data_IF_782192980301
#
_entry.id   IF_782192980301
#
_cell.length_a   1.000
_cell.length_b   1.000
_cell.length_c   1.000
_cell.angle_alpha   90.00
_cell.angle_beta   90.00
_cell.angle_gamma   90.00
#
_symmetry.space_group_name_H-M   'P 1'
#
loop_
_entity.id
_entity.type
_entity.pdbx_description
1 polymer ?
#
# COMPACT_ATOMS: atom_id res chain seq x y z
N UNK A 1 32.39 19.95 -4.85
CA UNK A 1 31.36 19.47 -5.24
C UNK A 1 30.52 19.91 -6.53
N UNK A 2 30.86 20.85 -6.46
CA UNK A 2 30.22 21.61 -8.29
C UNK A 2 30.28 20.33 -8.89
N UNK A 3 31.05 20.09 -9.37
CA UNK A 3 32.03 19.27 -10.19
C UNK A 3 30.94 17.70 -10.19
N UNK A 4 31.08 17.01 -9.24
CA UNK A 4 30.27 15.62 -8.83
C UNK A 4 28.94 15.92 -9.00
N UNK A 5 28.30 17.28 -8.71
CA UNK A 5 27.07 17.52 -8.65
C UNK A 5 26.31 18.05 -10.35
N UNK A 6 27.31 18.51 -10.89
CA UNK A 6 27.20 18.90 -12.51
C UNK A 6 26.75 17.39 -13.37
N UNK A 7 27.13 16.41 -12.65
CA UNK A 7 26.48 14.98 -13.32
C UNK A 7 24.76 15.18 -13.40
N UNK A 8 24.33 15.43 -12.51
CA UNK A 8 22.95 15.75 -12.92
C UNK A 8 21.71 16.65 -13.85
N UNK A 9 23.00 17.71 -14.19
CA UNK A 9 22.65 18.62 -15.82
C UNK A 9 22.21 17.94 -16.42
N UNK A 10 20.94 18.23 -17.01
CA UNK A 10 20.06 17.54 -17.97
C UNK A 10 21.02 17.83 -19.49
N UNK A 11 21.74 18.11 -19.96
CA UNK A 11 23.00 17.88 -20.31
C UNK A 11 23.62 16.81 -20.87
N UNK A 12 23.49 15.96 -19.72
CA UNK A 12 24.75 14.70 -19.91
C UNK A 12 23.98 13.51 -20.01
N UNK A 13 24.89 12.43 -20.19
CA UNK A 13 24.36 11.33 -20.10
C UNK A 13 24.77 10.31 -18.71
N UNK A 14 23.42 10.62 -18.68
CA UNK A 14 22.64 9.37 -16.84
C UNK A 14 22.95 7.94 -17.62
N UNK A 15 23.55 7.41 -17.51
CA UNK A 15 23.67 5.69 -17.38
C UNK A 15 23.24 5.30 -16.35
N UNK A 16 23.02 4.04 -15.76
CA UNK A 16 22.84 3.55 -14.57
C UNK A 16 24.17 3.17 -13.81
N UNK A 17 25.36 2.60 -14.75
CA UNK A 17 26.64 2.49 -14.14
C UNK A 17 27.27 3.98 -13.64
N UNK A 18 27.42 4.85 -14.08
CA UNK A 18 27.25 6.12 -13.61
C UNK A 18 26.97 6.75 -12.70
N UNK A 19 25.50 7.01 -12.53
CA UNK A 19 24.79 7.03 -11.74
C UNK A 19 24.84 5.97 -10.12
N UNK A 20 25.31 5.00 -10.72
CA UNK A 20 25.73 3.97 -9.22
C UNK A 20 27.45 4.90 -8.68
N UNK A 21 27.89 4.95 -9.34
CA UNK A 21 29.24 5.52 -8.81
C UNK A 21 28.94 6.82 -8.87
N UNK A 22 28.16 7.89 -8.75
CA UNK A 22 27.68 8.96 -8.39
C UNK A 22 26.94 8.89 -7.07
N UNK A 23 26.56 7.79 -7.20
CA UNK A 23 25.55 7.34 -5.57
C UNK A 23 26.43 7.13 -4.86
N UNK A 24 27.72 6.06 -4.96
CA UNK A 24 28.45 5.85 -3.73
C UNK A 24 28.92 7.17 -3.36
N UNK A 25 29.57 7.85 -4.45
CA UNK A 25 30.52 9.22 -3.55
C UNK A 25 29.65 10.01 -3.04
N UNK A 26 28.22 10.32 -3.25
CA UNK A 26 27.15 10.98 -2.23
C UNK A 26 27.52 10.36 -1.30
N UNK A 27 26.97 8.79 -0.77
CA UNK A 27 26.74 8.63 0.50
C UNK A 27 28.03 8.51 1.06
N UNK A 28 29.30 8.02 0.42
CA UNK A 28 30.10 8.31 1.12
C UNK A 28 30.59 10.12 2.07
N UNK A 29 29.85 10.83 1.16
CA UNK A 29 30.12 12.65 1.25
C UNK A 29 29.15 12.59 2.56
N UNK A 30 27.85 11.62 2.67
CA UNK A 30 26.67 11.90 3.68
C UNK A 30 27.20 10.78 5.15
N UNK A 31 28.26 10.43 5.06
CA UNK A 31 28.84 9.35 5.98
C UNK A 31 29.86 10.03 6.81
N UNK A 32 30.86 10.82 5.73
CA UNK A 32 31.91 11.41 6.39
C UNK A 32 31.94 12.62 6.64
N UNK A 33 31.20 13.59 5.44
CA UNK A 33 30.95 15.25 5.15
C UNK A 33 29.79 15.65 5.36
N UNK A 34 28.67 15.24 6.45
CA UNK A 34 27.27 15.73 6.15
C UNK A 34 27.19 17.08 6.42
N UNK A 35 27.83 17.48 7.13
CA UNK A 35 27.32 19.25 7.03
C UNK A 35 27.75 20.40 5.96
N UNK A 36 29.06 19.63 5.33
CA UNK A 36 29.42 20.52 3.92
C UNK A 36 28.80 20.26 2.81
N UNK A 37 27.94 19.19 2.72
CA UNK A 37 27.44 18.39 2.34
C UNK A 37 25.91 18.74 1.97
N UNK A 38 24.92 19.11 3.24
CA UNK A 38 23.74 19.58 3.01
C UNK A 38 23.66 20.99 2.82
N UNK A 39 25.12 21.70 3.21
CA UNK A 39 25.42 23.35 3.09
C UNK A 39 25.12 23.26 2.08
N UNK A 40 26.08 22.45 0.66
CA UNK A 40 26.19 22.70 -0.49
C UNK A 40 25.11 22.60 -1.20
N UNK A 41 23.99 21.58 -1.01
CA UNK A 41 22.64 20.89 -1.76
C UNK A 41 21.83 22.01 -1.14
N UNK A 42 21.70 22.76 0.43
CA UNK A 42 20.72 24.22 0.58
C UNK A 42 20.93 25.40 -0.33
N UNK A 43 22.34 25.73 -0.71
CA UNK A 43 22.94 26.39 -1.65
C UNK A 43 22.62 26.46 -2.96
N UNK A 44 21.90 25.10 -3.60
CA UNK A 44 22.06 24.65 -4.82
C UNK A 44 20.46 24.49 -4.95
N UNK A 45 19.17 25.09 -4.59
CA UNK A 45 18.31 24.21 -4.77
C UNK A 45 17.99 23.41 -6.08
N UNK A 46 18.21 23.11 -7.50
CA UNK A 46 18.46 22.47 -8.12
C UNK A 46 18.68 21.19 -7.72
N UNK A 47 19.48 21.00 -7.09
CA UNK A 47 19.96 19.56 -6.79
C UNK A 47 18.85 18.38 -7.10
N UNK A 48 17.91 19.11 -5.94
CA UNK A 48 16.98 18.45 -5.88
C UNK A 48 15.88 18.42 -6.49
N UNK A 49 16.03 18.94 -7.57
CA UNK A 49 14.86 19.20 -8.73
C UNK A 49 15.47 18.15 -9.71
N UNK A 50 16.52 18.19 -9.95
CA UNK A 50 17.67 17.26 -10.83
C UNK A 50 17.26 15.65 -10.80
N UNK A 51 17.32 15.61 -9.11
CA UNK A 51 17.54 14.33 -8.56
C UNK A 51 15.95 13.79 -8.68
N UNK A 52 15.03 14.54 -8.44
CA UNK A 52 13.46 14.29 -8.80
C UNK A 52 13.56 14.21 -10.32
N UNK A 53 14.17 14.87 -11.53
CA UNK A 53 13.82 14.28 -12.70
C UNK A 53 14.69 13.22 -13.38
N UNK A 54 15.82 12.96 -12.33
CA UNK A 54 16.28 11.69 -12.56
C UNK A 54 15.89 10.45 -11.88
N UNK A 55 14.64 10.36 -11.37
CA UNK A 55 14.18 9.70 -10.20
C UNK A 55 13.92 7.89 -10.77
N UNK A 56 13.30 8.04 -11.85
CA UNK A 56 13.87 6.86 -12.91
C UNK A 56 15.25 5.42 -12.56
N UNK A 57 16.11 6.62 -11.98
CA UNK A 57 17.03 5.81 -11.86
C UNK A 57 17.05 5.79 -10.44
N UNK A 58 17.30 4.09 -10.18
CA UNK A 58 17.14 3.48 -8.52
C UNK A 58 18.42 4.06 -7.80
N UNK A 59 19.89 4.23 -8.38
CA UNK A 59 20.82 4.68 -7.70
C UNK A 59 20.61 6.23 -7.63
N UNK A 60 19.86 7.01 -8.33
CA UNK A 60 19.69 8.36 -8.25
C UNK A 60 18.47 8.27 -7.38
N UNK A 61 17.72 7.53 -6.66
CA UNK A 61 15.99 7.60 -6.26
C UNK A 61 17.03 7.50 -4.90
N UNK A 62 18.06 6.08 -4.85
CA UNK A 62 18.30 5.81 -3.06
C UNK A 62 19.40 6.89 -2.94
N UNK A 63 19.88 8.03 -3.37
CA UNK A 63 20.57 9.18 -3.01
C UNK A 63 19.04 10.04 -1.95
N UNK A 64 18.59 10.40 -3.13
CA UNK A 64 17.13 11.04 -2.78
C UNK A 64 16.10 10.34 -1.26
N UNK A 65 16.43 9.10 -1.47
CA UNK A 65 15.94 8.36 0.26
C UNK A 65 16.67 8.77 1.12
N UNK A 66 17.74 8.61 0.74
CA UNK A 66 19.46 9.33 2.06
C UNK A 66 19.03 10.47 2.62
N UNK A 67 18.54 11.58 1.36
CA UNK A 67 18.95 12.62 1.52
C UNK A 67 17.74 13.28 2.29
N UNK A 68 17.02 12.51 2.61
CA UNK A 68 15.15 12.94 2.67
C UNK A 68 14.89 11.83 4.36
N UNK A 69 15.90 11.36 4.56
CA UNK A 69 15.54 9.85 5.23
C UNK A 69 16.85 9.74 6.23
N UNK A 70 17.80 10.50 6.65
CA UNK A 70 18.58 10.51 6.89
C UNK A 70 18.41 10.46 8.95
N UNK A 71 18.84 9.92 9.54
CA UNK A 71 18.98 10.00 11.08
C UNK A 71 19.15 11.19 11.60
N UNK A 72 18.08 11.76 12.64
CA UNK A 72 18.17 12.81 13.06
C UNK A 72 19.33 13.33 14.10
N UNK A 73 19.70 12.04 14.47
CA UNK A 73 21.36 12.04 15.58
C UNK A 73 22.50 12.20 14.44
N UNK A 74 22.39 12.54 13.41
CA UNK A 74 23.82 12.74 12.62
C UNK A 74 24.23 14.33 12.76
N UNK A 75 23.39 14.76 12.71
CA UNK A 75 23.24 17.01 12.42
C UNK A 75 23.23 16.99 13.55
N UNK A 76 23.60 18.24 14.06
CA UNK A 76 22.81 18.99 15.23
C UNK A 76 22.13 19.87 14.46
N UNK A 77 21.77 20.33 13.12
CA UNK A 77 20.81 21.20 12.39
C UNK A 77 19.58 20.59 11.71
N UNK A 78 20.01 19.06 11.81
CA UNK A 78 19.06 18.32 10.74
C UNK A 78 17.36 18.64 10.83
N UNK A 79 16.93 18.72 11.86
CA UNK A 79 15.53 19.10 12.23
C UNK A 79 14.98 20.83 11.21
N UNK A 80 16.21 21.63 11.41
CA UNK A 80 16.06 22.98 10.46
C UNK A 80 16.08 22.42 9.10
N UNK A 81 17.02 21.83 8.93
CA UNK A 81 17.26 21.13 6.75
C UNK A 81 15.86 20.10 6.99
N UNK A 82 15.52 19.94 7.41
CA UNK A 82 14.25 18.74 7.30
C UNK A 82 12.92 19.96 7.24
N UNK A 83 13.00 20.91 8.15
CA UNK A 83 11.83 21.55 7.63
C UNK A 83 11.89 22.40 6.40
N UNK A 84 13.12 22.87 6.44
CA UNK A 84 13.23 23.47 5.12
C UNK A 84 13.02 22.93 3.61
N UNK A 85 13.10 21.54 3.64
CA UNK A 85 12.55 20.71 2.88
C UNK A 85 11.36 20.34 2.60
N UNK A 86 10.44 20.49 4.04
CA UNK A 86 9.36 20.42 4.12
C UNK A 86 8.71 21.86 3.32
N UNK A 87 9.30 22.88 3.97
CA UNK A 87 8.70 24.30 3.28
C UNK A 87 9.40 24.68 1.86
N UNK A 88 10.34 23.43 1.12
CA UNK A 88 10.08 23.57 -0.49
C UNK A 88 9.37 22.78 -0.65
N UNK A 89 9.35 22.77 -2.14
CA UNK A 89 8.62 22.06 -3.55
C UNK A 89 8.72 20.48 -3.12
N UNK A 90 9.77 20.25 -2.72
CA UNK A 90 10.46 18.57 -3.21
C UNK A 90 8.97 17.53 -3.23
N UNK A 91 8.02 18.06 -2.04
CA UNK A 91 7.16 17.00 -1.91
C UNK A 91 6.39 16.56 -2.86
N UNK A 92 6.37 18.34 -3.64
CA UNK A 92 5.05 18.72 -4.57
C UNK A 92 5.23 17.40 -5.56
N UNK A 93 7.11 18.26 -5.99
CA UNK A 93 7.66 17.41 -7.11
C UNK A 93 7.41 15.76 -7.26
N UNK A 94 7.87 14.90 -6.08
CA UNK A 94 8.11 13.30 -5.74
C UNK A 94 6.32 13.57 -5.96
N UNK A 95 5.70 13.91 -5.15
CA UNK A 95 4.13 13.27 -5.66
C UNK A 95 3.49 13.59 -7.22
N UNK A 96 4.40 14.45 -7.93
CA UNK A 96 4.26 14.48 -8.96
C UNK A 96 4.42 13.39 -10.27
N UNK A 97 5.59 12.59 -9.85
CA UNK A 97 5.76 11.33 -10.32
C UNK A 97 5.15 10.22 -10.13
N UNK A 98 4.00 10.21 -9.55
CA UNK A 98 3.04 8.66 -8.94
C UNK A 98 2.46 9.35 -10.27
N UNK A 99 1.97 10.35 -10.98
CA UNK A 99 1.21 10.87 -12.00
C UNK A 99 1.06 9.44 -13.00
N UNK A 100 -0.06 9.04 -13.51
CA UNK A 100 -0.09 7.88 -14.24
C UNK A 100 0.57 7.92 -15.66
N UNK A 101 0.91 9.13 -15.88
CA UNK A 101 1.49 9.76 -17.44
C UNK A 101 3.11 9.32 -17.11
N UNK A 102 3.45 8.96 -16.22
CA UNK A 102 5.30 8.45 -15.94
C UNK A 102 5.17 7.12 -16.04
N UNK A 103 6.93 6.33 -16.67
CA UNK A 103 6.90 5.27 -16.46
C UNK A 103 6.50 4.73 -15.51
N UNK A 104 6.39 3.19 -15.18
CA UNK A 104 6.45 2.76 -14.17
C UNK A 104 7.36 2.57 -13.05
N UNK A 105 8.72 2.39 -13.09
CA UNK A 105 9.58 2.66 -12.77
C UNK A 105 9.91 4.09 -12.30
N UNK A 106 9.39 5.02 -12.54
CA UNK A 106 9.47 6.42 -11.75
C UNK A 106 8.50 6.35 -10.94
N UNK A 107 6.75 6.01 -11.40
CA UNK A 107 6.15 5.91 -10.20
C UNK A 107 6.90 4.78 -8.86
N UNK A 108 7.04 3.75 -9.23
CA UNK A 108 7.94 2.99 -7.54
C UNK A 108 9.00 3.46 -7.43
N UNK A 109 9.79 4.50 -7.70
CA UNK A 109 10.84 5.20 -7.22
C UNK A 109 10.54 6.01 -6.50
N UNK A 110 8.82 6.88 -7.09
CA UNK A 110 8.66 7.75 -6.41
C UNK A 110 8.14 7.23 -5.11
N UNK A 111 7.08 6.09 -5.32
CA UNK A 111 6.50 5.82 -4.04
C UNK A 111 7.37 5.16 -2.80
N UNK A 112 8.54 4.87 -3.45
CA UNK A 112 9.75 4.06 -2.10
C UNK A 112 10.08 5.61 -1.21
N UNK A 113 10.51 6.49 -2.22
CA UNK A 113 11.15 7.75 -1.95
C UNK A 113 10.16 8.07 -0.46
N UNK A 114 8.86 8.26 -0.87
CA UNK A 114 7.38 8.85 -0.10
C UNK A 114 7.26 7.59 0.95
N UNK A 115 7.51 6.72 0.60
CA UNK A 115 7.02 5.19 1.91
C UNK A 115 8.32 5.90 2.76
N UNK A 116 9.61 6.18 2.33
CA UNK A 116 10.92 5.91 3.09
C UNK A 116 10.42 7.75 4.34
N UNK A 117 9.94 8.61 4.00
CA UNK A 117 9.62 9.77 4.54
C UNK A 117 8.81 9.36 5.24
N UNK A 118 7.86 8.70 4.95
CA UNK A 118 6.36 8.27 6.33
C UNK A 118 7.18 7.03 7.28
N UNK A 119 8.32 6.71 7.18
CA UNK A 119 8.58 5.92 7.79
C UNK A 119 9.57 6.61 8.96
N UNK A 120 10.20 7.70 8.32
CA UNK A 120 11.21 8.65 9.44
C UNK A 120 10.07 9.39 10.28
N UNK A 121 8.96 9.16 10.62
CA UNK A 121 7.89 10.11 11.29
C UNK A 121 8.23 9.59 12.63
N UNK A 122 7.99 11.27 13.58
CA UNK A 122 7.62 11.87 13.46
C UNK A 122 8.73 12.89 12.61
N UNK A 123 8.47 13.73 11.58
CA UNK A 123 9.33 14.77 10.84
C UNK A 123 8.49 15.61 10.08
N UNK A 124 9.36 16.93 10.02
CA UNK A 124 8.31 17.80 9.00
C UNK A 124 8.33 17.73 7.69
N UNK A 125 8.67 16.53 6.85
CA UNK A 125 8.51 15.97 5.70
C UNK A 125 6.93 15.11 6.03
N UNK A 126 7.23 13.89 7.07
CA UNK A 126 6.09 13.06 7.25
C UNK A 126 4.64 14.09 7.51
N UNK A 127 5.10 14.92 8.15
CA UNK A 127 3.46 15.90 8.30
C UNK A 127 2.93 16.88 7.77
N UNK A 128 3.71 16.92 6.39
CA UNK A 128 3.36 17.71 5.39
C UNK A 128 2.61 17.13 4.57
N UNK A 129 3.73 15.83 4.45
CA UNK A 129 2.76 14.55 3.71
C UNK A 129 1.69 13.89 4.36
N UNK A 130 1.23 13.84 5.06
CA UNK A 130 0.44 13.20 5.83
C UNK A 130 -0.79 14.17 5.66
N UNK A 131 -0.70 15.64 5.38
CA UNK A 131 -2.19 16.77 5.28
C UNK A 131 -2.93 16.01 4.01
N UNK A 132 -4.02 17.00 4.53
CA UNK A 132 -5.37 16.27 3.69
C UNK A 132 -5.39 16.68 2.13
N UNK A 133 -4.18 17.72 1.73
CA UNK A 133 -3.82 18.04 0.59
C UNK A 133 -3.39 17.30 -0.36
N UNK A 134 -2.26 16.63 0.42
CA UNK A 134 -1.22 15.50 -0.42
C UNK A 134 -1.36 14.40 -0.25
N UNK A 135 -2.67 14.06 0.13
CA UNK A 135 -3.33 12.28 0.78
C UNK A 135 -4.35 12.41 -0.73
N UNK A 136 -4.96 13.69 -0.40
CA UNK A 136 -5.83 13.52 -1.50
C UNK A 136 -5.58 13.49 -2.89
N UNK A 137 -4.38 14.21 -3.03
CA UNK A 137 -3.38 14.13 -4.23
C UNK A 137 -3.07 12.92 -4.65
N UNK A 138 -2.11 12.19 -3.71
CA UNK A 138 -1.78 10.84 -4.14
C UNK A 138 -2.98 9.85 -4.70
N UNK A 139 -4.20 9.73 -3.40
CA UNK A 139 -5.13 9.00 -3.52
C UNK A 139 -5.84 9.26 -5.09
N UNK A 140 -5.88 10.80 -5.92
CA UNK A 140 -6.41 10.70 -6.83
C UNK A 140 -5.48 10.26 -7.64
N UNK A 141 -3.95 10.36 -7.97
CA UNK A 141 -3.11 9.39 -8.98
C UNK A 141 -3.60 8.01 -8.83
N UNK A 142 -4.00 7.42 -7.67
CA UNK A 142 -4.32 5.90 -7.85
C UNK A 142 -5.63 5.29 -8.60
N UNK A 143 -6.13 6.45 -9.08
CA UNK A 143 -7.45 6.33 -9.41
C UNK A 143 -7.55 7.08 -10.80
N UNK A 144 -6.61 7.74 -11.69
CA UNK A 144 -6.47 8.41 -12.49
C UNK A 144 -6.32 7.45 -13.57
N UNK A 145 -7.23 7.01 -15.17
CA UNK A 145 -7.25 6.30 -15.59
C UNK A 145 -5.86 6.24 -16.57
N UNK A 146 -5.39 4.79 -17.09
CA UNK A 146 -4.14 4.85 -17.67
C UNK A 146 -4.10 3.27 -17.85
N UNK A 147 -3.13 3.20 -19.09
CA UNK A 147 -3.16 1.76 -19.75
C UNK A 147 -2.14 1.17 -18.94
N UNK A 148 -1.24 1.58 -17.18
CA UNK A 148 -0.72 0.66 -16.75
C UNK A 148 -1.59 1.08 -15.37
N UNK A 149 -1.54 -0.23 -14.23
CA UNK A 149 -2.12 -0.63 -13.16
C UNK A 149 -1.14 0.37 -12.63
N UNK A 150 0.18 0.44 -12.66
CA UNK A 150 1.23 0.68 -12.06
C UNK A 150 0.81 1.99 -10.97
N UNK A 151 0.74 3.49 -11.34
CA UNK A 151 0.27 4.36 -10.87
C UNK A 151 -0.49 4.20 -9.39
N UNK A 152 -1.64 3.39 -9.73
CA UNK A 152 -2.73 2.92 -8.70
C UNK A 152 -1.70 2.21 -7.79
N UNK A 153 -1.19 0.98 -7.70
CA UNK A 153 -0.43 0.18 -7.04
C UNK A 153 1.03 0.85 -5.93
N UNK A 154 1.54 2.14 -6.74
CA UNK A 154 2.91 2.79 -5.86
C UNK A 154 1.84 3.51 -5.09
N UNK A 155 1.03 4.79 -5.67
CA UNK A 155 0.19 5.66 -4.74
C UNK A 155 -0.73 4.80 -3.56
N UNK A 156 -1.24 3.72 -4.00
CA UNK A 156 -1.89 2.84 -2.49
C UNK A 156 -0.82 1.99 -1.98
N UNK A 157 0.56 2.43 -1.88
CA UNK A 157 1.73 1.80 -1.35
C UNK A 157 1.93 3.04 -0.26
N UNK A 158 1.81 4.08 -0.96
CA UNK A 158 2.30 5.22 -0.18
C UNK A 158 1.23 5.79 0.63
N UNK A 159 -0.18 5.18 0.24
CA UNK A 159 -1.42 5.50 1.39
C UNK A 159 -1.00 4.56 2.55
N UNK A 160 -0.77 3.10 2.37
CA UNK A 160 -0.89 1.81 3.37
C UNK A 160 0.29 2.63 4.32
N UNK A 161 1.41 2.96 3.73
CA UNK A 161 2.45 3.73 4.44
C UNK A 161 2.19 4.55 4.94
N UNK A 162 1.48 5.32 4.87
CA UNK A 162 0.81 6.77 6.30
C UNK A 162 0.27 6.05 7.17
N UNK A 163 -0.69 5.30 7.00
CA UNK A 163 -1.75 4.81 7.87
C UNK A 163 -1.05 3.58 8.77
N UNK A 164 0.11 3.06 8.34
CA UNK A 164 1.08 2.08 9.03
C UNK A 164 2.54 1.87 8.50
N UNK A 165 3.19 3.11 8.68
CA UNK A 165 4.55 3.24 8.96
C UNK A 165 5.70 2.35 9.32
N UNK A 166 4.91 1.91 10.37
CA UNK A 166 5.30 0.87 11.17
C UNK A 166 6.05 -0.60 10.12
N UNK A 167 4.76 -1.10 9.47
CA UNK A 167 4.51 -2.50 8.77
C UNK A 167 5.13 -2.50 7.42
N UNK A 168 5.08 -1.03 6.83
CA UNK A 168 5.77 -1.14 5.54
C UNK A 168 7.44 -0.86 5.58
N UNK A 169 7.82 -1.14 7.14
CA UNK A 169 9.81 -1.33 7.19
C UNK A 169 9.72 -2.80 6.65
N UNK A 170 8.97 -3.42 7.08
CA UNK A 170 9.62 -5.56 6.90
C UNK A 170 9.39 -5.48 5.47
N UNK A 171 8.59 -4.85 4.56
CA UNK A 171 9.10 -5.28 3.01
C UNK A 171 9.99 -4.26 1.94
N UNK A 172 10.54 -3.63 2.64
CA UNK A 172 11.55 -2.85 2.39
C UNK A 172 13.06 -3.89 1.80
N UNK A 173 13.23 -4.42 0.93
CA UNK A 173 14.97 -5.23 0.48
C UNK A 173 15.98 -4.13 1.20
N UNK A 174 16.20 -2.93 0.45
CA UNK A 174 17.19 -1.90 0.89
C UNK A 174 17.62 -1.36 2.23
N UNK A 175 16.26 -1.80 2.91
CA UNK A 175 16.72 -1.22 4.64
C UNK A 175 16.85 -2.14 5.91
N UNK A 176 16.70 -3.47 5.26
CA UNK A 176 16.95 -4.77 6.25
C UNK A 176 18.49 -4.28 7.07
N UNK A 177 19.20 -3.99 6.31
CA UNK A 177 20.94 -3.54 6.29
C UNK A 177 21.34 -2.56 7.66
N UNK A 178 20.09 -1.79 7.71
CA UNK A 178 20.09 -0.68 8.58
C UNK A 178 19.81 -0.08 9.71
N UNK A 179 18.43 -1.05 10.12
CA UNK A 179 18.28 -0.93 11.67
C UNK A 179 17.68 -1.96 12.18
N UNK A 180 18.40 -2.61 12.95
CA UNK A 180 18.59 -3.39 14.20
C UNK A 180 17.91 -3.61 15.58
N UNK A 181 17.25 -1.83 16.12
CA UNK A 181 16.90 -1.63 17.03
C UNK A 181 16.33 -1.20 18.08
N UNK A 182 14.80 -0.76 17.17
CA UNK A 182 13.17 -0.36 17.61
C UNK A 182 12.73 -1.24 17.45
N UNK A 183 12.14 -2.36 17.96
CA UNK A 183 11.38 -3.37 17.77
C UNK A 183 9.98 -2.86 18.94
N UNK A 184 10.05 -2.07 19.84
CA UNK A 184 9.15 -1.49 20.85
C UNK A 184 8.64 -0.22 21.34
N UNK A 185 7.75 0.19 19.85
CA UNK A 185 7.19 1.82 20.34
C UNK A 185 6.05 1.14 19.97
N UNK A 186 5.28 2.03 20.48
CA UNK A 186 3.74 1.96 20.55
C UNK A 186 3.45 2.94 18.99
N UNK A 187 2.19 2.35 18.56
CA UNK A 187 1.57 2.86 17.25
C UNK A 187 1.53 4.64 17.45
N UNK A 188 2.16 5.34 16.71
CA UNK A 188 1.88 6.72 16.22
C UNK A 188 0.21 6.55 15.90
N UNK A 189 -0.78 7.50 16.57
CA UNK A 189 -1.96 7.18 15.98
C UNK A 189 -1.86 8.14 15.09
N UNK A 190 -2.89 7.42 13.63
CA UNK A 190 -3.12 8.50 12.63
C UNK A 190 -4.07 9.02 12.52
N UNK A 191 -3.20 10.22 11.95
CA UNK A 191 -4.14 11.95 11.93
C UNK A 191 -5.74 11.61 11.54
N UNK A 192 -6.88 11.91 12.05
CA UNK A 192 -8.21 11.34 11.29
C UNK A 192 -8.63 11.86 10.18
N UNK A 193 -7.66 13.53 9.76
CA UNK A 193 -7.73 13.92 8.86
C UNK A 193 -7.33 13.49 7.55
N UNK A 194 -5.79 12.90 7.79
CA UNK A 194 -5.80 12.07 6.58
C UNK A 194 -6.40 10.83 6.55
N UNK A 195 -7.10 10.60 7.14
CA UNK A 195 -8.50 9.61 6.89
C UNK A 195 -9.35 9.83 6.00
N UNK A 196 -10.12 11.08 6.35
CA UNK A 196 -11.03 11.73 5.96
C UNK A 196 -10.86 12.26 4.37
N UNK A 197 -9.54 12.35 4.16
CA UNK A 197 -9.18 13.17 2.73
C UNK A 197 -8.77 11.65 1.68
N UNK A 198 -9.15 10.37 2.20
CA UNK A 198 -9.42 9.21 1.55
C UNK A 198 -10.86 8.86 0.97
N UNK A 199 -11.68 8.93 2.13
CA UNK A 199 -12.96 8.69 1.70
C UNK A 199 -13.63 8.86 0.47
N UNK A 200 -13.87 10.10 0.37
CA UNK A 200 -14.61 10.62 -0.87
C UNK A 200 -14.28 9.87 -1.83
N UNK A 201 -13.50 9.38 -2.14
CA UNK A 201 -13.15 8.41 -3.38
C UNK A 201 -12.96 6.92 -3.00
N UNK A 202 -13.38 6.49 -2.14
CA UNK A 202 -13.14 4.92 -1.55
C UNK A 202 -14.42 4.38 -2.39
N UNK A 203 -15.19 4.65 -3.32
CA UNK A 203 -16.50 4.25 -3.74
C UNK A 203 -15.89 3.90 -5.37
N UNK A 204 -14.82 4.84 -5.86
CA UNK A 204 -14.52 4.58 -6.62
C UNK A 204 -13.15 3.21 -7.25
N UNK A 205 -12.65 3.00 -5.51
CA UNK A 205 -11.90 1.85 -5.84
C UNK A 205 -12.71 0.40 -5.64
N UNK A 206 -13.90 0.52 -5.22
CA UNK A 206 -14.88 -0.72 -5.60
C UNK A 206 -15.06 -1.34 -7.12
N UNK A 207 -15.34 0.16 -7.82
CA UNK A 207 -15.14 0.12 -9.42
C UNK A 207 -14.22 -0.66 -9.99
N UNK A 208 -12.49 -0.52 -9.31
CA UNK A 208 -11.94 -1.08 -9.69
C UNK A 208 -11.64 -2.07 -9.41
N UNK A 209 -12.12 -2.81 -8.08
CA UNK A 209 -12.20 -4.20 -7.42
C UNK A 209 -13.36 -5.11 -8.26
N UNK A 210 -14.15 -4.66 -9.47
CA UNK A 210 -14.90 -5.18 -10.30
C UNK A 210 -14.35 -6.05 -11.35
N UNK A 211 -14.39 -7.25 -11.69
CA UNK A 211 -13.41 -7.78 -12.88
C UNK A 211 -13.84 -8.32 -14.38
N UNK A 212 -15.32 -7.43 -14.03
CA UNK A 212 -16.09 -7.75 -15.35
C UNK A 212 -15.49 -7.71 -16.76
N UNK A 213 -14.63 -6.54 -16.92
CA UNK A 213 -14.14 -6.69 -17.76
C UNK A 213 -12.69 -6.58 -18.56
N UNK A 214 -11.65 -7.43 -17.55
CA UNK A 214 -10.46 -8.07 -18.14
C UNK A 214 -10.58 -9.30 -18.73
N UNK A 215 -10.16 -8.74 -19.84
CA UNK A 215 -10.05 -10.54 -20.64
C UNK A 215 -8.93 -11.27 -20.57
N UNK A 216 -7.73 -10.81 -19.60
CA UNK A 216 -6.56 -11.51 -19.65
C UNK A 216 -6.88 -12.86 -18.82
N UNK A 217 -6.25 -13.64 -19.41
CA UNK A 217 -6.30 -15.69 -19.33
C UNK A 217 -4.68 -15.78 -18.21
N UNK A 218 -5.03 -16.49 -17.66
CA UNK A 218 -3.82 -17.03 -17.18
C UNK A 218 -3.89 -18.34 -16.51
N UNK A 219 -2.87 -19.09 -17.56
CA UNK A 219 -2.56 -20.94 -17.46
C UNK A 219 -2.34 -21.23 -15.79
N UNK A 220 -2.75 -22.14 -15.70
CA UNK A 220 -2.82 -22.69 -13.86
C UNK A 220 -2.43 -24.76 -14.39
N UNK A 221 -2.48 -25.14 -13.23
CA UNK A 221 -1.87 -26.99 -13.19
C UNK A 221 -3.07 -27.09 -13.34
N UNK A 222 -4.84 -26.63 -12.93
CA UNK A 222 -6.11 -27.14 -12.98
C UNK A 222 -6.31 -26.96 -13.98
N UNK A 223 -6.01 -25.68 -15.11
CA UNK A 223 -6.94 -25.16 -15.92
C UNK A 223 -6.57 -23.38 -16.41
N UNK A 224 -7.55 -22.74 -16.32
CA UNK A 224 -6.92 -21.52 -16.58
C UNK A 224 -7.84 -20.51 -15.59
N UNK A 225 -7.05 -19.54 -15.37
CA UNK A 225 -7.74 -18.25 -14.60
C UNK A 225 -8.08 -17.07 -15.41
N UNK A 226 -9.75 -16.94 -15.54
CA UNK A 226 -9.79 -15.50 -16.05
C UNK A 226 -11.01 -15.14 -15.86
N UNK A 227 -11.23 -13.96 -15.40
CA UNK A 227 -9.65 -13.02 -15.42
C UNK A 227 -8.72 -13.13 -14.02
N UNK A 228 -7.32 -13.18 -14.50
CA UNK A 228 -6.64 -13.39 -12.85
C UNK A 228 -6.95 -11.93 -12.16
N UNK A 229 -6.82 -12.47 -10.72
CA UNK A 229 -7.28 -11.58 -10.26
C UNK A 229 -6.29 -9.50 -10.16
N UNK A 230 -5.17 -10.10 -10.47
CA UNK A 230 -3.90 -9.12 -10.87
C UNK A 230 -3.63 -8.03 -9.40
N UNK A 231 -2.48 -7.69 -9.19
CA UNK A 231 -1.82 -6.92 -8.52
C UNK A 231 -2.29 -5.78 -8.02
N UNK A 232 -2.91 -5.06 -8.84
CA UNK A 232 -3.68 -3.78 -8.74
C UNK A 232 -4.69 -4.12 -7.62
N UNK A 233 -5.62 -4.72 -7.97
CA UNK A 233 -7.07 -5.43 -7.20
C UNK A 233 -6.75 -6.07 -5.99
N UNK A 234 -5.48 -6.59 -5.85
CA UNK A 234 -4.87 -7.26 -4.46
C UNK A 234 -4.26 -6.20 -3.29
N UNK A 235 -3.70 -5.09 -4.12
CA UNK A 235 -3.20 -3.67 -3.21
C UNK A 235 -4.65 -3.24 -3.00
N UNK A 236 -5.74 -3.17 -3.85
CA UNK A 236 -6.73 -2.54 -3.17
C UNK A 236 -7.08 -2.88 -1.79
N UNK A 237 -7.22 -3.91 -1.78
CA UNK A 237 -7.73 -5.44 -0.49
C UNK A 237 -7.04 -4.84 0.29
N UNK A 238 -5.81 -5.02 0.22
CA UNK A 238 -4.84 -4.93 1.54
C UNK A 238 -4.76 -3.17 1.90
N UNK A 239 -4.71 -2.04 1.09
CA UNK A 239 -5.48 -0.79 1.11
C UNK A 239 -6.29 -0.64 2.82
N UNK A 240 -7.19 -1.56 1.98
CA UNK A 240 -8.71 -1.47 2.62
C UNK A 240 -8.57 -2.08 3.93
N UNK A 241 -7.86 -3.38 4.01
CA UNK A 241 -7.46 -4.13 5.13
C UNK A 241 -6.36 -3.11 6.44
N UNK A 242 -5.54 -2.24 5.85
CA UNK A 242 -5.12 -1.53 6.62
C UNK A 242 -5.50 -0.18 7.22
N UNK A 243 -6.79 0.27 6.21
CA UNK A 243 -7.22 1.21 6.81
C UNK A 243 -8.41 0.86 7.70
N UNK A 244 -9.23 -0.24 7.36
CA UNK A 244 -10.01 -0.48 8.47
C UNK A 244 -9.50 -0.70 10.36
N UNK A 245 -8.44 -1.56 10.11
CA UNK A 245 -7.59 -1.33 11.02
C UNK A 245 -7.03 -0.11 12.00
N UNK A 246 -7.53 0.85 11.47
CA UNK A 246 -7.64 2.11 12.26
C UNK A 246 -8.55 2.39 13.17
N UNK A 247 -9.06 1.49 12.86
CA UNK A 247 -10.77 1.34 14.02
C UNK A 247 -11.39 3.17 14.00
N UNK A 248 -11.57 3.76 12.16
CA UNK A 248 -12.27 4.79 12.04
C UNK A 248 -13.43 4.99 12.05
N UNK A 249 -14.51 5.23 12.52
CA UNK A 249 -15.91 5.12 12.72
C UNK A 249 -16.25 5.31 10.93
N UNK A 250 -15.65 6.69 10.66
CA UNK A 250 -16.07 7.20 9.43
C UNK A 250 -15.92 6.22 7.92
N UNK A 251 -14.80 5.62 8.31
CA UNK A 251 -14.23 4.46 7.23
C UNK A 251 -15.26 3.59 7.79
N UNK A 252 -15.55 2.84 8.72
CA UNK A 252 -16.47 1.74 8.87
C UNK A 252 -18.05 2.42 8.18
N UNK A 253 -18.47 3.36 8.56
CA UNK A 253 -19.31 3.91 7.71
C UNK A 253 -19.85 4.02 6.54
N UNK A 254 -18.42 3.93 5.95
CA UNK A 254 -18.16 4.32 3.76
C UNK A 254 -17.97 2.87 3.27
N UNK A 255 -17.37 2.13 4.12
CA UNK A 255 -17.51 0.80 4.03
C UNK A 255 -18.77 0.27 3.73
N UNK A 256 -19.37 0.39 4.75
CA UNK A 256 -20.86 -0.39 4.63
C UNK A 256 -22.08 0.09 3.57
N UNK A 257 -22.04 1.31 3.82
CA UNK A 257 -23.37 2.36 2.56
C UNK A 257 -22.79 1.73 1.21
N UNK A 258 -20.90 1.65 0.81
CA UNK A 258 -20.66 1.24 -0.79
C UNK A 258 -21.17 -0.23 -0.88
N UNK A 259 -21.39 -1.14 0.20
CA UNK A 259 -21.29 -2.85 0.26
C UNK A 259 -19.66 -3.30 -0.49
N UNK A 260 -18.67 -2.14 -0.11
CA UNK A 260 -17.01 -2.58 -0.38
C UNK A 260 -16.68 -4.12 0.13
N UNK A 261 -17.04 -4.61 1.26
CA UNK A 261 -16.91 -5.50 2.02
C UNK A 261 -17.73 -6.79 1.68
N UNK A 262 -18.94 -6.90 1.04
CA UNK A 262 -19.88 -7.86 0.50
C UNK A 262 -18.78 -8.27 -1.11
N UNK A 263 -18.05 -6.84 -1.90
CA UNK A 263 -17.45 -7.27 -3.10
C UNK A 263 -16.12 -8.28 -3.10
N UNK A 264 -15.04 -7.52 -1.53
CA UNK A 264 -14.37 -8.10 -1.09
C UNK A 264 -14.04 -9.50 -0.63
N UNK A 265 -15.46 -9.73 0.00
CA UNK A 265 -15.38 -11.27 0.50
C UNK A 265 -16.57 -12.17 -0.74
N UNK A 266 -16.69 -12.05 -1.86
CA UNK A 266 -16.49 -12.20 -3.33
C UNK A 266 -15.35 -12.81 -3.70
N UNK A 267 -14.51 -12.08 -4.02
CA UNK A 267 -13.66 -12.06 -4.60
C UNK A 267 -12.80 -13.24 -3.47
N UNK A 268 -13.13 -13.61 -2.04
CA UNK A 268 -12.55 -14.57 -1.54
C UNK A 268 -13.17 -15.73 -2.28
N UNK A 269 -14.19 -16.14 -2.70
CA UNK A 269 -14.94 -17.59 -2.49
C UNK A 269 -14.65 -17.40 -4.59
N UNK A 270 -14.48 -16.96 -5.05
CA UNK A 270 -13.90 -16.30 -6.66
C UNK A 270 -12.77 -16.77 -6.90
N UNK A 271 -11.83 -16.72 -5.93
CA UNK A 271 -10.25 -16.84 -5.75
C UNK A 271 -10.03 -17.68 -5.01
N UNK A 272 -10.76 -19.29 -4.81
CA UNK A 272 -9.83 -20.07 -4.52
C UNK A 272 -8.87 -20.68 -3.67
N UNK A 273 -7.72 -20.42 -4.61
CA UNK A 273 -5.96 -20.08 -4.69
C UNK A 273 -5.14 -18.81 -4.36
N UNK A 274 -5.83 -17.96 -4.05
CA UNK A 274 -5.22 -16.72 -3.82
C UNK A 274 -4.80 -15.84 -2.52
N UNK A 275 -4.06 -16.78 -1.75
CA UNK A 275 -3.38 -16.92 -0.21
C UNK A 275 -3.46 -15.44 0.40
N UNK A 276 -2.56 -14.62 -0.96
CA UNK A 276 -2.21 -13.60 -0.36
C UNK A 276 -3.29 -12.34 -0.34
N UNK A 277 -4.44 -12.67 -1.21
CA UNK A 277 -6.05 -12.09 -1.06
C UNK A 277 -6.68 -12.44 0.08
N UNK A 278 -6.40 -14.26 0.61
CA UNK A 278 -7.09 -14.37 1.57
C UNK A 278 -6.62 -13.91 3.01
N UNK A 279 -5.32 -13.81 3.34
CA UNK A 279 -4.78 -13.07 4.63
C UNK A 279 -5.05 -11.71 4.33
N UNK A 280 -5.36 -10.82 3.39
CA UNK A 280 -6.13 -9.52 3.80
C UNK A 280 -7.37 -9.78 3.93
N UNK A 281 -8.44 -10.72 3.51
CA UNK A 281 -9.65 -10.57 3.08
C UNK A 281 -10.19 -11.18 5.01
N UNK A 282 -9.33 -12.16 5.72
CA UNK A 282 -9.02 -12.88 7.20
C UNK A 282 -8.84 -11.25 7.99
N UNK A 283 -7.94 -10.71 7.49
CA UNK A 283 -7.72 -9.88 8.23
C UNK A 283 -8.61 -8.83 8.37
N UNK A 284 -9.30 -8.36 7.18
CA UNK A 284 -10.63 -7.39 7.15
C UNK A 284 -11.73 -7.72 8.29
N UNK A 285 -12.36 -9.16 7.80
CA UNK A 285 -12.87 -9.71 9.02
C UNK A 285 -12.64 -9.22 10.22
N UNK A 286 -11.75 -9.65 10.63
CA UNK A 286 -11.03 -9.67 11.94
C UNK A 286 -11.41 -8.30 12.90
N UNK A 287 -10.94 -7.68 11.25
CA UNK A 287 -11.26 -6.18 11.92
C UNK A 287 -12.38 -5.57 12.24
N UNK A 288 -13.55 -5.76 11.16
CA UNK A 288 -15.08 -6.22 11.35
C UNK A 288 -15.42 -6.74 12.59
N UNK A 289 -15.29 -7.87 12.92
CA UNK A 289 -15.60 -8.80 14.49
C UNK A 289 -15.31 -7.82 15.51
N UNK A 290 -14.00 -7.04 15.85
CA UNK A 290 -13.21 -6.49 16.76
C UNK A 290 -13.54 -5.04 17.10
N UNK A 291 -14.20 -4.66 16.02
CA UNK A 291 -14.97 -3.14 15.87
C UNK A 291 -16.29 -3.11 17.39
N UNK A 292 -16.36 -1.48 17.87
CA UNK A 292 -17.41 -1.65 18.14
C UNK A 292 -19.00 -0.87 17.46
N UNK A 293 -18.58 -0.55 16.03
CA UNK A 293 -19.61 -0.66 15.34
C UNK A 293 -20.94 -1.56 15.34
N UNK A 294 -22.25 -2.04 15.66
CA UNK A 294 -23.04 -2.74 15.24
C UNK A 294 -23.24 -2.90 13.85
N UNK A 295 -23.92 -1.58 13.18
CA UNK A 295 -24.30 -1.61 11.77
C UNK A 295 -22.73 -2.65 10.70
N UNK A 296 -21.48 -2.35 11.38
CA UNK A 296 -20.58 -3.43 10.78
C UNK A 296 -20.75 -4.16 10.93
N UNK A 297 -20.82 -5.35 11.95
CA UNK A 297 -20.65 -6.72 12.50
C UNK A 297 -21.94 -7.17 11.57
N UNK A 298 -23.60 -6.78 11.69
CA UNK A 298 -24.78 -6.82 11.13
C UNK A 298 -24.37 -6.97 9.30
N UNK A 299 -23.82 -5.66 8.88
CA UNK A 299 -23.04 -6.29 7.51
C UNK A 299 -22.46 -7.00 7.13
N UNK A 300 -22.04 -7.33 7.98
CA UNK A 300 -20.92 -8.46 7.42
C UNK A 300 -21.90 -10.28 8.35
N UNK A 301 -22.35 -10.17 9.22
CA UNK A 301 -23.25 -11.19 8.98
C UNK A 301 -24.03 -11.40 8.60
N UNK A 302 -25.20 -10.58 8.06
CA UNK A 302 -26.43 -10.65 7.42
C UNK A 302 -26.36 -10.22 6.12
N UNK A 303 -26.33 -9.22 5.94
CA UNK A 303 -26.16 -8.65 4.38
C UNK A 303 -24.80 -9.21 3.04
N UNK A 304 -23.91 -9.64 3.92
CA UNK A 304 -22.97 -10.48 3.41
C UNK A 304 -22.96 -12.05 3.64
N UNK A 305 -23.72 -12.43 3.89
CA UNK A 305 -23.94 -14.12 4.71
C UNK A 305 -23.02 -14.66 5.14
N UNK A 306 -21.76 -14.10 5.91
CA UNK A 306 -20.71 -14.57 5.99
C UNK A 306 -20.75 -16.00 6.25
N UNK A 307 -21.54 -16.08 7.40
CA UNK A 307 -22.12 -17.68 7.67
C UNK A 307 -22.67 -19.18 6.81
N UNK A 308 -23.72 -18.31 6.09
CA UNK A 308 -24.53 -19.20 4.93
C UNK A 308 -22.72 -19.48 4.20
N UNK A 309 -21.99 -18.38 3.27
CA UNK A 309 -21.29 -18.69 2.41
C UNK A 309 -19.86 -20.17 2.77
N UNK A 310 -19.46 -19.12 4.44
CA UNK A 310 -18.89 -20.63 4.81
C UNK A 310 -19.53 -22.06 5.10
N UNK A 311 -20.67 -21.89 5.41
CA UNK A 311 -21.48 -23.19 5.57
C UNK A 311 -21.26 -23.88 3.76
N UNK A 312 -21.96 -23.45 3.21
CA UNK A 312 -21.86 -23.55 1.80
C UNK A 312 -20.65 -23.96 0.98
N UNK A 313 -19.78 -23.77 0.97
CA UNK A 313 -18.25 -23.79 1.02
C UNK A 313 -17.76 -25.39 1.31
N UNK A 314 -18.02 -25.35 3.32
CA UNK A 314 -18.04 -26.43 3.82
C UNK A 314 -18.42 -27.87 3.36
N UNK A 315 -19.40 -27.88 2.95
CA UNK A 315 -20.64 -28.73 2.42
C UNK A 315 -19.95 -29.21 1.29
N UNK A 316 -19.18 -28.11 -0.08
CA UNK A 316 -19.22 -28.39 -1.11
C UNK A 316 -17.74 -27.99 -1.15
N UNK A 317 -16.81 -28.64 -0.83
CA UNK A 317 -15.34 -28.21 -0.40
C UNK A 317 -14.89 -28.21 -1.76
N UNK A 318 -15.29 -28.44 -3.10
CA UNK A 318 -14.22 -28.63 -4.43
C UNK A 318 -15.26 -27.40 -5.54
N UNK A 319 -14.13 -26.95 -6.44
CA UNK A 319 -14.03 -25.96 -7.01
C UNK A 319 -15.45 -26.29 -7.30
N UNK A 320 -16.70 -25.13 -7.53
CA UNK A 320 -18.13 -25.92 -8.90
C UNK A 320 -17.15 -25.78 -10.62
N UNK A 321 -17.68 -26.49 -11.02
CA UNK A 321 -17.36 -26.27 -12.76
C UNK A 321 -17.97 -24.88 -13.26
N UNK A 322 -18.37 -23.96 -12.21
CA UNK A 322 -19.49 -23.29 -12.83
C UNK A 322 -18.89 -22.50 -14.26
N UNK A 323 -19.28 -22.20 -15.04
CA UNK A 323 -18.47 -21.46 -16.09
C UNK A 323 -18.90 -19.79 -15.95
N UNK A 324 -19.32 -19.29 -14.66
CA UNK A 324 -19.44 -17.93 -14.27
C UNK A 324 -18.45 -17.79 -13.48
N UNK A 325 -17.47 -18.68 -12.77
CA UNK A 325 -16.14 -18.48 -11.74
C UNK A 325 -14.97 -18.33 -12.54
N UNK A 326 -13.90 -17.61 -12.21
CA UNK A 326 -12.84 -17.02 -13.02
C UNK A 326 -12.02 -18.56 -12.76
N UNK A 327 -12.01 -19.70 -12.18
CA UNK A 327 -10.86 -20.28 -11.99
C UNK A 327 -12.19 -21.28 -13.15
N UNK A 328 -11.19 -22.01 -14.25
CA UNK A 328 -11.79 -23.04 -15.58
C UNK A 328 -10.80 -23.76 -15.21
N UNK A 329 -12.02 -25.65 -15.50
CA UNK A 329 -10.47 -26.77 -15.31
C UNK A 329 -10.32 -26.80 -17.14
N UNK A 330 -8.97 -26.97 -16.81
CA UNK A 330 -8.87 -28.06 -18.35
C UNK A 330 -9.50 -29.39 -18.60
N UNK A 331 -9.91 -29.98 -19.93
CA UNK A 331 -10.25 -30.95 -20.36
C UNK A 331 -9.86 -32.51 -19.57
N UNK A 332 -10.68 -32.95 -18.65
CA UNK A 332 -10.23 -34.22 -18.17
C UNK A 332 -9.75 -33.76 -16.85
N UNK A 333 -9.49 -32.64 -16.53
CA UNK A 333 -9.03 -32.60 -14.74
C UNK A 333 -10.32 -32.73 -14.15
N UNK A 334 -9.88 -33.32 -13.08
CA UNK A 334 -10.81 -33.69 -11.60
C UNK A 334 -11.04 -31.93 -10.78
N UNK A 335 -12.00 -31.67 -10.60
CA UNK A 335 -12.01 -30.33 -9.78
C UNK A 335 -11.23 -30.65 -8.41
N UNK A 336 -10.48 -30.10 -7.73
CA UNK A 336 -9.11 -29.94 -6.61
C UNK A 336 -9.98 -29.57 -5.72
N UNK A 337 -9.59 -29.57 -4.31
CA UNK A 337 -10.27 -28.75 -2.76
C UNK A 337 -9.87 -27.50 -3.03
N UNK A 338 -11.09 -26.66 -2.69
CA UNK A 338 -10.98 -25.36 -2.62
C UNK A 338 -9.84 -25.22 -1.23
N UNK A 339 -8.43 -24.07 -2.05
CA UNK A 339 -8.01 -23.44 -1.14
C UNK A 339 -8.22 -22.94 0.36
N UNK A 340 -8.97 -21.98 -0.04
CA UNK A 340 -9.32 -20.92 1.61
C UNK A 340 -9.94 -21.35 2.64
N UNK A 341 -10.27 -23.12 2.54
CA UNK A 341 -11.07 -23.85 3.64
C UNK A 341 -10.33 -23.37 5.08
N UNK A 342 -8.50 -23.38 5.15
CA UNK A 342 -7.72 -23.07 5.95
C UNK A 342 -7.80 -21.81 6.73
N UNK A 343 -8.42 -20.95 6.23
CA UNK A 343 -8.74 -19.24 6.32
C UNK A 343 -10.37 -19.07 6.60
N UNK A 344 -10.76 -20.50 6.28
CA UNK A 344 -12.69 -20.66 6.82
C UNK A 344 -12.57 -21.16 8.13
N UNK A 345 -11.32 -21.69 8.83
CA UNK A 345 -11.71 -22.37 9.91
C UNK A 345 -10.85 -21.65 10.69
N UNK A 346 -10.15 -20.93 10.41
CA UNK A 346 -9.44 -19.67 11.53
C UNK A 346 -10.34 -18.54 11.87
N UNK A 347 -11.54 -18.51 10.64
CA UNK A 347 -11.97 -17.14 10.87
C UNK A 347 -13.53 -17.60 11.45
N UNK A 348 -13.98 -19.20 11.64
CA UNK A 348 -14.67 -20.21 11.88
C UNK A 348 -14.33 -19.77 13.82
N UNK A 349 -13.14 -20.51 13.83
CA UNK A 349 -12.89 -20.57 15.29
C UNK A 349 -12.70 -19.41 16.18
N UNK A 350 -12.29 -17.86 15.55
CA UNK A 350 -12.25 -16.34 16.22
C UNK A 350 -14.31 -16.28 16.28
N UNK A 351 -14.93 -16.47 15.62
CA UNK A 351 -16.50 -16.39 15.50
C UNK A 351 -17.08 -17.19 16.43
N UNK A 352 -16.26 -18.31 16.93
CA UNK A 352 -16.67 -19.09 18.10
C UNK A 352 -16.28 -18.12 19.37
N UNK A 353 -15.23 -17.85 19.39
CA UNK A 353 -14.44 -17.26 20.42
C UNK A 353 -15.36 -16.18 21.01
N UNK A 354 -15.49 -15.15 20.16
CA UNK A 354 -16.48 -14.03 20.09
C UNK A 354 -17.63 -13.96 20.85
N UNK A 355 -18.45 -15.00 20.08
CA UNK A 355 -19.60 -15.30 20.10
C UNK A 355 -19.39 -15.90 21.69
N UNK A 356 -18.94 -16.38 22.29
CA UNK A 356 -18.39 -16.67 23.42
C UNK A 356 -18.58 -15.97 24.84
N UNK A 357 -18.30 -13.88 24.15
CA UNK A 357 -17.91 -13.08 25.25
C UNK A 357 -18.44 -12.11 24.30
N UNK A 358 -19.21 -12.33 23.48
CA UNK A 358 -20.07 -10.81 23.35
C UNK A 358 -21.30 -11.13 22.78
N UNK A 359 -22.53 -10.75 23.40
CA UNK A 359 -23.96 -10.50 22.99
C UNK A 359 -24.17 -10.35 21.82
N UNK A 360 -23.42 -9.13 21.40
CA UNK A 360 -23.45 -8.81 20.16
C UNK A 360 -23.58 -9.52 18.88
N UNK A 361 -22.64 -10.42 18.90
CA UNK A 361 -22.40 -11.66 17.50
C UNK A 361 -23.21 -12.70 17.75
N UNK A 362 -23.59 -13.33 19.04
CA UNK A 362 -24.82 -14.06 19.43
C UNK A 362 -26.17 -13.53 18.92
N UNK A 363 -26.56 -12.22 18.94
CA UNK A 363 -27.88 -12.04 18.38
C UNK A 363 -27.78 -11.96 16.70
N UNK A 364 -26.71 -11.31 16.51
CA UNK A 364 -26.81 -11.25 14.91
C UNK A 364 -26.46 -12.37 13.75
N UNK A 365 -25.97 -13.57 14.71
CA UNK A 365 -25.42 -14.44 14.12
C UNK A 365 -26.72 -15.72 13.89
N UNK A 366 -27.87 -15.65 14.76
CA UNK A 366 -28.86 -16.15 14.25
C UNK A 366 -29.81 -15.51 13.67
#
# INVERSE_FOLDING_TARGET
MSLLFSFLEPNRCHSALLAGYFSKVVVCLMLRKTVPLMNYVQAHQDVFRQLVDLIGITSIMEVLVRLVGADDHVYPNFTDVMQWLADSNLLEMIVDKLSPSNPPEVNANAAETLCAITRNAPSALATKLSSPSFVARIFGHALEDSHSKSGLVNSLSVCISLLDPKRSSMSSPLMHSFRSQHMYESPIPVNPETISAMLPKLGDLLMLLNVLSDEKILPTTYGELKPPLGKHRLKIVEFIAVLLRTGNEATEMELVSSSTIKRILDLFFEYPYNNALHHHVESIIMSCLETKSDAMVDHLLQECDLIGKFLQTDNNPVISGDTNKPTLPAAGKRAPRVGNLGHITRISNKLVQLGNSSSRIQTSGK
#
